data_IF_656754125958
#
_entry.id   IF_656754125958
#
_cell.length_a   1.000
_cell.length_b   1.000
_cell.length_c   1.000
_cell.angle_alpha   90.00
_cell.angle_beta   90.00
_cell.angle_gamma   90.00
#
_symmetry.space_group_name_H-M   'P 1'
#
loop_
_entity.id
_entity.type
_entity.pdbx_description
1 polymer ?
#
# COMPACT_ATOMS: atom_id res chain seq x y z
N UNK A 1 29.85 3.21 -13.99
CA UNK A 1 28.82 3.52 -13.28
C UNK A 1 27.82 2.60 -14.10
N UNK A 2 27.11 1.78 -14.05
CA UNK A 2 25.73 1.27 -14.17
C UNK A 2 24.90 2.73 -14.68
N UNK A 3 24.71 2.89 -16.35
CA UNK A 3 24.38 3.53 -17.37
C UNK A 3 22.59 3.56 -16.83
N UNK A 4 21.94 2.51 -16.33
CA UNK A 4 20.74 2.14 -16.07
C UNK A 4 20.14 3.08 -14.71
N UNK A 5 21.37 3.04 -13.88
CA UNK A 5 21.15 4.00 -12.80
C UNK A 5 20.80 4.76 -12.92
N UNK A 6 21.44 5.41 -13.61
CA UNK A 6 21.11 7.29 -13.90
C UNK A 6 19.93 7.62 -14.76
N UNK A 7 19.47 6.27 -16.01
CA UNK A 7 18.33 6.49 -16.78
C UNK A 7 16.91 5.83 -15.84
N UNK A 8 17.28 5.03 -14.19
CA UNK A 8 16.03 5.36 -13.92
C UNK A 8 15.45 6.27 -13.47
N UNK A 9 14.01 5.89 -12.90
CA UNK A 9 13.55 7.09 -12.22
C UNK A 9 13.91 7.00 -11.48
N UNK A 10 13.55 8.87 -10.79
CA UNK A 10 14.30 9.18 -9.24
C UNK A 10 14.33 7.93 -7.89
N UNK A 11 14.40 6.50 -8.60
CA UNK A 11 14.26 5.62 -7.86
C UNK A 11 12.96 4.98 -7.29
N UNK A 12 13.32 4.34 -6.20
CA UNK A 12 11.70 3.74 -5.96
C UNK A 12 11.24 4.70 -4.73
N UNK A 13 9.28 4.13 -4.71
CA UNK A 13 8.63 5.44 -3.99
C UNK A 13 9.57 4.91 -2.76
N UNK A 14 9.82 3.94 -2.06
CA UNK A 14 10.57 3.52 -1.18
C UNK A 14 11.72 5.18 -0.25
N UNK A 15 12.32 4.98 -1.56
CA UNK A 15 13.57 5.99 -1.32
C UNK A 15 13.26 7.91 -1.61
N UNK A 16 11.51 7.84 -2.06
CA UNK A 16 11.26 9.01 -1.24
C UNK A 16 10.61 9.48 -0.40
N UNK A 17 10.45 8.27 0.14
CA UNK A 17 9.78 8.31 1.74
C UNK A 17 10.26 8.76 2.91
N UNK A 18 9.68 9.45 4.18
CA UNK A 18 11.07 10.09 5.07
C UNK A 18 10.03 9.04 6.19
N UNK A 19 10.86 9.07 7.08
CA UNK A 19 10.70 8.24 8.17
C UNK A 19 9.74 9.34 9.55
N UNK A 20 8.70 8.36 10.17
CA UNK A 20 7.75 8.69 10.93
C UNK A 20 6.66 8.99 10.39
N UNK A 21 5.50 8.75 11.34
CA UNK A 21 3.90 9.45 10.33
C UNK A 21 3.72 10.25 10.77
N UNK A 22 4.70 11.57 10.84
CA UNK A 22 4.42 12.84 10.87
C UNK A 22 4.33 12.93 9.41
N UNK A 23 5.76 12.67 8.93
CA UNK A 23 6.56 12.59 7.54
C UNK A 23 5.66 12.13 6.29
N UNK A 24 4.58 11.80 6.20
CA UNK A 24 3.95 10.83 5.31
C UNK A 24 3.66 11.56 3.81
N UNK A 25 3.98 10.67 2.78
CA UNK A 25 3.82 12.05 1.82
C UNK A 25 2.22 11.61 1.01
N UNK A 26 1.60 11.83 0.32
CA UNK A 26 0.36 11.46 0.01
C UNK A 26 0.57 10.99 -1.45
N UNK A 27 -0.32 10.10 -1.94
CA UNK A 27 -0.38 9.24 -2.89
C UNK A 27 -0.49 10.34 -4.14
N UNK A 28 -1.30 11.46 -3.82
CA UNK A 28 -1.15 12.51 -4.95
C UNK A 28 -0.03 13.54 -5.30
N UNK A 29 0.86 13.00 -4.23
CA UNK A 29 2.12 13.74 -4.19
C UNK A 29 2.73 13.24 -4.55
N UNK A 30 2.88 11.65 -4.72
CA UNK A 30 3.66 10.49 -5.28
C UNK A 30 3.27 10.40 -6.72
N UNK A 31 1.70 10.54 -6.91
CA UNK A 31 1.29 10.38 -8.38
C UNK A 31 1.97 11.50 -9.05
N UNK A 32 2.32 12.75 -8.49
CA UNK A 32 2.80 14.02 -9.53
C UNK A 32 4.54 13.97 -9.81
N UNK A 33 5.18 13.26 -8.47
CA UNK A 33 6.43 13.33 -8.54
C UNK A 33 7.02 12.32 -9.55
N UNK A 34 6.00 11.33 -9.26
CA UNK A 34 6.56 10.26 -10.40
C UNK A 34 5.71 10.19 -11.72
N UNK A 35 5.12 11.26 -11.98
CA UNK A 35 4.35 11.62 -13.29
C UNK A 35 3.71 9.90 -13.44
N UNK A 36 2.37 9.72 -12.58
CA UNK A 36 1.93 8.61 -12.90
C UNK A 36 0.42 8.67 -12.20
N UNK A 37 -0.49 7.59 -12.65
CA UNK A 37 -1.61 8.11 -11.84
C UNK A 37 -1.42 7.05 -10.35
N UNK A 38 -2.48 7.28 -9.59
CA UNK A 38 -2.73 6.80 -7.98
C UNK A 38 -3.01 5.50 -8.27
N UNK A 39 -2.96 4.78 -9.31
CA UNK A 39 -3.11 3.36 -9.30
C UNK A 39 -2.41 3.04 -9.67
N UNK A 40 -1.27 3.12 -10.42
CA UNK A 40 0.25 3.33 -10.87
C UNK A 40 1.02 3.30 -9.10
N UNK A 41 0.71 4.14 -8.68
CA UNK A 41 1.49 4.42 -7.13
C UNK A 41 0.98 3.02 -6.49
N UNK A 42 -0.31 3.14 -6.06
CA UNK A 42 -0.65 1.27 -5.41
C UNK A 42 0.27 0.28 -5.87
N UNK A 43 0.10 0.19 -7.44
CA UNK A 43 0.73 -0.96 -7.30
C UNK A 43 2.02 -1.34 -7.28
N UNK A 44 2.85 -0.02 -7.72
CA UNK A 44 4.35 0.47 -6.79
C UNK A 44 4.49 -0.10 -5.59
N UNK A 45 3.58 0.45 -4.49
CA UNK A 45 3.74 0.28 -3.15
C UNK A 45 3.83 -1.12 -2.74
N UNK A 46 2.67 -1.54 -3.44
CA UNK A 46 2.70 -3.17 -3.26
C UNK A 46 4.11 -3.87 -3.99
N UNK A 47 4.57 -3.40 -4.98
CA UNK A 47 5.58 -4.40 -5.56
C UNK A 47 6.89 -3.99 -4.96
N UNK A 48 7.02 -3.27 -4.25
CA UNK A 48 7.96 -2.89 -3.20
C UNK A 48 8.12 -3.34 -1.85
N UNK A 49 6.75 -3.88 -1.52
CA UNK A 49 6.62 -4.08 -0.40
C UNK A 49 6.74 -5.77 -0.30
N UNK A 50 6.22 -6.50 -1.62
CA UNK A 50 6.65 -7.82 -1.78
C UNK A 50 8.37 -8.00 -1.88
N UNK A 51 9.19 -6.99 -2.11
CA UNK A 51 10.38 -7.09 -2.64
C UNK A 51 10.97 -6.57 -1.32
N UNK A 52 10.55 -6.45 0.03
CA UNK A 52 10.61 -6.45 1.34
C UNK A 52 11.10 -4.57 2.00
N UNK A 53 10.46 -3.89 1.09
CA UNK A 53 10.36 -2.64 1.75
C UNK A 53 9.40 -2.32 2.53
N UNK A 54 9.41 -1.53 3.57
CA UNK A 54 8.65 -1.55 4.59
C UNK A 54 8.15 0.07 4.74
N UNK A 55 7.16 -0.05 4.01
CA UNK A 55 6.00 1.27 3.42
C UNK A 55 5.04 1.06 4.30
N UNK A 56 5.27 2.02 5.30
CA UNK A 56 3.65 2.01 5.62
C UNK A 56 2.89 3.31 5.65
N UNK A 57 1.40 3.33 6.12
CA UNK A 57 0.71 4.09 5.65
C UNK A 57 -0.50 4.71 6.67
N UNK A 58 -0.57 5.93 6.67
CA UNK A 58 -1.15 6.53 7.66
C UNK A 58 -1.97 7.47 7.06
N UNK A 59 -2.54 8.32 8.43
CA UNK A 59 -3.32 9.41 7.94
C UNK A 59 -2.62 10.71 6.97
N UNK A 60 -1.36 11.27 7.29
CA UNK A 60 -0.55 11.68 6.65
C UNK A 60 -0.24 11.30 4.98
N UNK A 61 -0.50 9.82 5.02
CA UNK A 61 0.18 9.56 3.66
C UNK A 61 1.73 8.46 3.56
N UNK A 62 2.13 7.80 3.02
CA UNK A 62 3.06 7.08 3.33
C UNK A 62 4.35 7.52 4.09
N UNK A 63 4.91 6.28 4.92
CA UNK A 63 6.02 7.10 5.16
C UNK A 63 6.83 5.41 5.10
N UNK A 64 7.94 5.92 5.98
CA UNK A 64 9.32 4.73 6.53
C UNK A 64 8.68 4.23 8.30
N UNK A 65 9.02 3.68 8.52
CA UNK A 65 9.19 3.75 10.44
C UNK A 65 10.19 4.70 10.57
N UNK A 66 9.66 5.03 11.80
CA UNK A 66 10.42 5.92 12.92
C UNK A 66 12.24 5.21 12.76
N UNK A 67 13.01 6.11 13.44
CA UNK A 67 14.50 6.01 14.12
C UNK A 67 13.87 5.52 15.10
N UNK A 68 13.20 6.12 16.05
CA UNK A 68 13.28 5.39 17.15
C UNK A 68 12.85 4.34 17.39
N UNK A 69 12.99 3.18 17.76
CA UNK A 69 12.70 1.71 17.89
C UNK A 69 11.86 1.55 17.93
N UNK A 70 11.04 1.73 19.55
CA UNK A 70 10.17 1.95 20.23
C UNK A 70 9.05 2.44 19.55
N UNK A 71 9.03 3.80 18.55
CA UNK A 71 7.99 4.22 17.79
C UNK A 71 7.63 3.81 17.00
N UNK A 72 9.15 2.83 15.53
CA UNK A 72 8.59 2.34 14.77
C UNK A 72 7.64 1.07 14.92
N UNK A 73 8.04 -0.16 16.73
CA UNK A 73 7.51 -1.23 16.50
C UNK A 73 6.17 -0.48 17.16
N UNK A 74 5.46 0.89 17.04
CA UNK A 74 4.38 0.75 17.84
C UNK A 74 3.66 1.43 16.24
N UNK A 75 4.31 1.76 15.31
CA UNK A 75 3.46 2.30 13.70
C UNK A 75 3.36 1.41 13.20
N UNK A 76 4.31 0.38 13.23
CA UNK A 76 3.94 -1.40 12.49
C UNK A 76 3.19 -1.78 13.01
N UNK A 77 2.86 -1.95 14.52
CA UNK A 77 1.73 -2.96 14.94
C UNK A 77 0.17 -2.18 14.23
N UNK A 78 0.69 -0.65 14.37
CA UNK A 78 -0.88 -0.10 13.90
C UNK A 78 -1.15 -0.59 12.39
N UNK A 79 -0.35 -0.26 11.63
CA UNK A 79 -0.40 -0.30 10.48
C UNK A 79 -0.33 -2.06 10.04
N UNK A 80 0.08 -3.43 10.87
CA UNK A 80 -0.57 -4.29 10.74
C UNK A 80 -1.77 -4.85 10.87
N UNK A 81 -2.65 -4.02 12.16
CA UNK A 81 -4.06 -3.79 12.57
C UNK A 81 -4.68 -3.54 11.68
N UNK A 82 -4.21 -2.56 10.70
CA UNK A 82 -5.39 -1.75 10.00
C UNK A 82 -5.53 -2.75 8.81
N UNK A 83 -3.89 -2.96 8.32
CA UNK A 83 -4.30 -3.99 6.70
C UNK A 83 -4.72 -5.43 7.53
N UNK A 84 -4.83 -6.04 8.47
CA UNK A 84 -5.36 -7.34 8.86
C UNK A 84 -6.64 -6.96 9.27
N UNK A 85 -7.34 -5.72 9.32
CA UNK A 85 -9.06 -5.30 9.46
C UNK A 85 -9.23 -5.32 8.31
N UNK A 86 -8.89 -4.91 6.96
CA UNK A 86 -9.19 -4.54 6.02
C UNK A 86 -9.32 -5.36 5.10
N UNK A 87 -8.45 -6.96 5.59
CA UNK A 87 -8.12 -7.98 4.98
C UNK A 87 -9.05 -8.84 5.56
N UNK A 88 -9.89 -8.52 6.01
CA UNK A 88 -10.86 -9.53 6.99
C UNK A 88 -12.20 -9.02 6.78
N UNK A 89 -12.43 -7.66 6.07
CA UNK A 89 -13.05 -6.78 5.54
C UNK A 89 -13.79 -7.12 4.44
N UNK A 90 -12.72 -7.36 3.26
CA UNK A 90 -12.26 -7.52 2.22
C UNK A 90 -13.07 -8.97 1.84
N UNK A 91 -12.45 -9.75 3.19
CA UNK A 91 -12.83 -11.48 2.85
C UNK A 91 -14.85 -11.75 3.19
N UNK A 92 -15.21 -10.30 3.55
CA UNK A 92 -16.69 -11.26 4.51
C UNK A 92 -17.12 -10.20 3.22
N UNK A 93 -16.36 -9.16 2.25
CA UNK A 93 -17.64 -8.85 1.00
C UNK A 93 -17.28 -9.70 0.25
N UNK A 94 -16.36 -10.90 0.10
CA UNK A 94 -16.00 -11.72 -1.14
C UNK A 94 -17.61 -12.69 -0.56
N UNK A 95 -17.48 -13.00 1.00
CA UNK A 95 -18.04 -14.49 1.28
C UNK A 95 -19.80 -13.62 0.75
N UNK A 96 -19.90 -12.93 1.02
CA UNK A 96 -21.82 -11.92 0.85
C UNK A 96 -21.58 -11.97 -0.34
N UNK A 97 -20.61 -11.73 -1.76
CA UNK A 97 -21.08 -11.49 -3.09
C UNK A 97 -20.65 -13.28 -3.72
N UNK A 98 -20.03 -13.91 -3.27
CA UNK A 98 -20.33 -15.52 -3.56
C UNK A 98 -21.66 -16.20 -3.30
N UNK A 99 -21.99 -15.77 -1.53
CA UNK A 99 -23.36 -16.13 -1.51
C UNK A 99 -24.65 -15.80 -2.74
N UNK A 100 -24.64 -14.46 -2.73
CA UNK A 100 -25.17 -13.56 -3.84
C UNK A 100 -25.06 -14.32 -5.09
N UNK A 101 -23.89 -14.48 -5.65
CA UNK A 101 -23.66 -15.07 -7.19
C UNK A 101 -24.61 -16.59 -7.39
N UNK A 102 -24.18 -17.45 -5.89
CA UNK A 102 -24.62 -18.81 -6.23
C UNK A 102 -25.89 -18.70 -6.21
N UNK A 103 -26.69 -17.93 -5.03
CA UNK A 103 -28.36 -17.89 -4.99
C UNK A 103 -28.60 -17.51 -6.69
N UNK A 104 -27.92 -16.54 -7.16
CA UNK A 104 -28.39 -16.16 -8.70
C UNK A 104 -28.65 -17.44 -9.39
N UNK A 105 -27.42 -18.13 -9.29
CA UNK A 105 -27.21 -18.95 -10.76
C UNK A 105 -28.33 -19.72 -10.21
N UNK A 106 -28.38 -20.51 -9.02
CA UNK A 106 -29.83 -21.35 -9.05
C UNK A 106 -31.03 -21.29 -9.39
N UNK A 107 -30.92 -19.88 -9.60
CA UNK A 107 -32.33 -19.55 -9.74
C UNK A 107 -32.41 -19.20 -10.99
N UNK A 108 -31.34 -19.44 -11.72
CA UNK A 108 -31.74 -19.20 -13.12
C UNK A 108 -32.13 -20.19 -14.17
N UNK A 109 -33.24 -20.13 -15.32
CA UNK A 109 -33.26 -21.03 -15.92
C UNK A 109 -32.46 -21.54 -16.61
N UNK A 110 -32.69 -23.09 -17.40
CA UNK A 110 -31.98 -23.91 -17.92
C UNK A 110 -32.03 -23.24 -19.49
#
# INVERSE_FOLDING_TARGET
MDKRESERKPGTIESMLRRGADQGISMAELADVFSCSNREIRAQVHKERTEGAVILAGDTGFYLPSEDPETAVQEIKAFERRMKAKARNTLEATKSATAARAKLEREQPE
#
